data_IF_212129277486
#
_entry.id   IF_212129277486
#
_cell.length_a   1.000
_cell.length_b   1.000
_cell.length_c   1.000
_cell.angle_alpha   90.00
_cell.angle_beta   90.00
_cell.angle_gamma   90.00
#
_symmetry.space_group_name_H-M   'P 1'
#
loop_
_entity.id
_entity.type
_entity.pdbx_description
1 polymer ?
#
# COMPACT_ATOMS: atom_id res chain seq x y z
N UNK A 1 5.98 -27.61 23.95
CA UNK A 1 6.99 -27.37 22.91
C UNK A 1 7.45 -27.15 21.64
N UNK A 2 6.36 -27.91 20.94
CA UNK A 2 7.03 -27.84 19.20
C UNK A 2 6.35 -26.51 18.75
N UNK A 3 5.47 -25.57 19.36
CA UNK A 3 4.42 -24.07 19.13
C UNK A 3 5.53 -22.96 19.48
N UNK A 4 6.77 -23.62 20.37
CA UNK A 4 7.88 -22.45 21.13
C UNK A 4 9.07 -22.49 20.29
N UNK A 5 9.18 -23.94 19.77
CA UNK A 5 9.98 -23.84 18.77
C UNK A 5 10.05 -23.53 17.05
N UNK A 6 8.82 -23.62 17.17
CA UNK A 6 8.43 -22.76 15.23
C UNK A 6 8.41 -21.47 15.76
N UNK A 7 8.00 -21.10 16.90
CA UNK A 7 7.61 -19.39 16.90
C UNK A 7 9.53 -18.92 17.06
N UNK A 8 9.95 -19.46 17.57
CA UNK A 8 11.42 -18.65 18.04
C UNK A 8 12.63 -18.83 16.92
N UNK A 9 12.70 -19.86 16.06
CA UNK A 9 13.32 -20.44 14.81
C UNK A 9 12.49 -19.59 13.41
N UNK A 10 11.66 -19.74 13.55
CA UNK A 10 10.77 -19.32 11.73
C UNK A 10 11.09 -17.74 11.75
N UNK A 11 10.23 -17.22 13.19
CA UNK A 11 10.91 -15.60 12.95
C UNK A 11 12.58 -15.23 12.09
N UNK A 12 13.72 -15.50 12.81
CA UNK A 12 14.75 -15.40 12.47
C UNK A 12 15.11 -15.85 11.24
N UNK A 13 14.75 -16.98 10.78
CA UNK A 13 14.76 -17.88 9.37
C UNK A 13 14.59 -17.03 8.26
N UNK A 14 13.19 -16.68 8.69
CA UNK A 14 11.90 -15.92 7.59
C UNK A 14 12.49 -14.60 7.71
N UNK A 15 13.56 -13.89 8.48
CA UNK A 15 13.62 -12.41 8.64
C UNK A 15 14.68 -12.57 7.23
N UNK A 16 15.94 -13.86 8.02
CA UNK A 16 16.94 -13.39 6.68
C UNK A 16 16.77 -14.26 5.59
N UNK A 17 16.20 -15.19 5.32
CA UNK A 17 15.21 -14.95 3.68
C UNK A 17 14.48 -14.06 3.06
N UNK A 18 13.58 -13.05 3.44
CA UNK A 18 13.57 -11.99 3.21
C UNK A 18 14.66 -11.52 2.63
N UNK A 19 15.73 -10.85 3.56
CA UNK A 19 16.79 -10.04 3.23
C UNK A 19 17.39 -10.18 2.17
N UNK A 20 17.24 -11.81 2.67
CA UNK A 20 18.29 -12.87 0.87
C UNK A 20 17.84 -12.55 -0.31
N UNK A 21 16.21 -12.56 -0.30
CA UNK A 21 15.64 -12.40 -1.42
C UNK A 21 16.13 -10.40 -1.79
N UNK A 22 15.46 -10.09 -1.23
CA UNK A 22 16.14 -8.53 -0.95
C UNK A 22 17.28 -8.10 -2.30
N UNK A 23 18.11 -9.24 -1.72
CA UNK A 23 19.58 -8.88 -2.15
C UNK A 23 19.74 -9.74 -3.50
N UNK A 24 19.01 -10.40 -3.79
CA UNK A 24 19.27 -11.08 -5.06
C UNK A 24 17.81 -10.59 -6.19
N UNK A 25 16.99 -9.90 -5.73
CA UNK A 25 16.30 -9.30 -6.38
C UNK A 25 16.81 -8.01 -6.73
N UNK A 26 16.73 -7.60 -7.97
CA UNK A 26 16.67 -6.24 -8.61
C UNK A 26 15.05 -5.37 -8.62
N UNK A 27 14.84 -4.66 -7.39
CA UNK A 27 14.02 -4.15 -7.39
C UNK A 27 14.04 -2.45 -8.24
N UNK A 28 12.87 -3.01 -8.93
CA UNK A 28 12.75 -1.27 -10.13
C UNK A 28 11.14 -0.79 -8.86
N UNK A 29 11.28 0.38 -9.01
CA UNK A 29 10.17 1.12 -8.31
C UNK A 29 9.77 1.95 -9.15
N UNK A 30 8.31 1.75 -9.35
CA UNK A 30 7.47 2.89 -10.40
C UNK A 30 6.39 3.52 -9.85
N UNK A 31 6.22 4.95 -10.09
CA UNK A 31 5.52 5.30 -9.16
C UNK A 31 6.20 6.09 -7.83
N UNK A 32 7.26 6.11 -7.77
CA UNK A 32 8.37 6.42 -6.57
C UNK A 32 8.25 7.76 -6.19
N UNK A 33 7.69 8.78 -7.11
CA UNK A 33 7.39 10.16 -6.61
C UNK A 33 6.93 10.35 -5.74
N UNK A 34 5.76 9.81 -5.47
CA UNK A 34 5.03 10.05 -4.42
C UNK A 34 5.46 9.55 -3.03
N UNK A 35 6.15 8.71 -3.26
CA UNK A 35 6.84 8.00 -1.48
C UNK A 35 7.70 9.11 -1.73
N UNK A 36 8.97 9.55 -2.33
CA UNK A 36 9.87 10.55 -2.29
C UNK A 36 9.22 11.84 -2.09
N UNK A 37 8.38 12.35 -2.31
CA UNK A 37 7.74 13.79 -2.06
C UNK A 37 7.57 13.52 -0.55
N UNK A 38 6.12 12.41 -0.48
CA UNK A 38 6.46 12.00 1.25
C UNK A 38 7.47 12.52 2.16
N UNK A 39 9.01 11.30 1.60
CA UNK A 39 9.79 11.51 2.25
C UNK A 39 11.00 12.93 2.42
N UNK A 40 10.84 13.81 1.35
CA UNK A 40 11.39 15.07 1.51
C UNK A 40 10.40 16.33 2.36
N UNK A 41 8.91 15.70 2.55
CA UNK A 41 8.59 16.88 2.90
C UNK A 41 7.82 16.35 4.55
N UNK A 42 8.46 15.03 4.99
CA UNK A 42 9.01 13.92 6.21
C UNK A 42 7.08 14.03 6.62
N UNK A 43 6.43 14.08 5.49
CA UNK A 43 4.93 13.43 5.92
C UNK A 43 4.92 12.09 5.70
N UNK A 44 3.67 12.00 6.94
CA UNK A 44 3.52 10.54 7.26
C UNK A 44 2.59 10.31 6.28
N UNK A 45 2.32 8.80 6.09
CA UNK A 45 0.88 8.08 4.91
C UNK A 45 0.60 7.01 5.87
N UNK A 46 -0.62 6.44 5.32
CA UNK A 46 -1.18 5.04 5.23
C UNK A 46 -0.55 4.51 3.81
N UNK A 47 0.25 3.64 4.09
CA UNK A 47 0.66 2.51 3.45
C UNK A 47 -0.38 1.35 3.07
N UNK A 48 -1.32 1.33 2.27
CA UNK A 48 -2.38 -0.13 1.74
C UNK A 48 -1.78 -0.79 0.57
N UNK A 49 -1.97 -2.11 0.73
CA UNK A 49 -1.38 -3.26 0.40
C UNK A 49 -2.23 -4.48 0.40
N UNK A 50 -2.53 -5.16 -0.51
CA UNK A 50 -3.60 -6.65 -0.87
C UNK A 50 -2.69 -7.55 0.26
N UNK A 51 -3.00 -8.73 0.49
CA UNK A 51 -2.87 -9.95 1.11
C UNK A 51 -2.08 -10.62 0.78
N UNK A 52 -2.33 -10.46 -0.63
CA UNK A 52 -1.10 -11.32 -1.86
C UNK A 52 -0.34 -10.80 -1.95
N UNK A 53 0.53 -9.72 -1.87
CA UNK A 53 1.49 -8.88 -2.11
C UNK A 53 2.56 -8.21 -1.21
N UNK A 54 2.54 -8.66 -0.11
CA UNK A 54 3.30 -8.20 1.39
C UNK A 54 4.29 -8.58 1.57
N UNK A 55 4.93 -10.00 0.66
CA UNK A 55 6.49 -10.72 1.12
C UNK A 55 7.27 -9.64 0.61
N UNK A 56 7.74 -8.67 -0.21
CA UNK A 56 8.79 -8.07 -0.42
C UNK A 56 8.18 -6.56 -0.12
N UNK A 57 6.95 -5.97 0.45
CA UNK A 57 7.20 -4.59 1.23
C UNK A 57 7.99 -4.02 2.40
N UNK A 58 8.44 -4.88 3.19
CA UNK A 58 9.20 -4.58 4.27
C UNK A 58 10.82 -4.10 3.66
N UNK A 59 10.88 -4.70 2.46
CA UNK A 59 12.22 -3.97 1.61
C UNK A 59 12.21 -3.18 1.20
N UNK A 60 10.81 -3.57 0.10
CA UNK A 60 10.69 -1.98 -0.68
C UNK A 60 10.61 -0.62 0.17
N UNK A 61 9.82 -0.59 1.45
CA UNK A 61 9.61 0.63 2.07
C UNK A 61 10.90 1.06 2.70
N UNK A 62 11.03 2.56 2.57
CA UNK A 62 12.37 2.85 3.10
C UNK A 62 12.04 4.06 4.12
N UNK A 63 11.42 4.08 4.39
CA UNK A 63 10.74 5.04 5.74
C UNK A 63 11.63 4.41 7.26
N UNK A 64 11.16 5.34 8.39
CA UNK A 64 12.29 5.56 9.77
C UNK A 64 11.37 4.45 10.25
N UNK A 65 10.78 3.89 10.34
CA UNK A 65 9.67 3.13 10.82
C UNK A 65 8.27 2.78 10.66
N UNK A 66 7.62 2.08 10.01
CA UNK A 66 5.98 2.14 10.38
C UNK A 66 4.58 1.37 11.55
N UNK A 67 3.78 1.54 11.41
CA UNK A 67 3.24 0.24 12.45
C UNK A 67 2.41 -0.17 11.80
N UNK A 68 2.65 -1.79 11.41
CA UNK A 68 1.64 -2.81 10.81
C UNK A 68 0.62 -2.96 11.60
N UNK A 69 -0.62 -3.34 10.56
CA UNK A 69 -1.68 -4.35 11.34
C UNK A 69 -1.57 -5.21 11.41
N UNK A 70 -1.65 -6.09 12.35
CA UNK A 70 -1.35 -7.96 12.36
C UNK A 70 -2.50 -8.31 13.30
N UNK A 71 -3.03 -9.49 12.79
CA UNK A 71 -4.23 -9.93 13.41
C UNK A 71 -3.67 -11.25 14.79
N UNK A 72 -3.89 -11.19 15.73
CA UNK A 72 -3.60 -11.74 16.84
C UNK A 72 -3.82 -13.23 16.46
N UNK A 73 -3.92 -14.17 15.66
CA UNK A 73 -3.83 -15.33 15.25
C UNK A 73 -2.51 -16.07 15.47
N UNK A 74 -2.09 -17.17 15.58
CA UNK A 74 -0.47 -18.11 15.60
C UNK A 74 0.06 -17.45 14.75
N UNK A 75 -0.53 -17.61 13.29
CA UNK A 75 0.15 -16.94 12.14
C UNK A 75 0.77 -15.75 11.98
N UNK A 76 -0.24 -14.88 12.57
CA UNK A 76 -0.20 -13.03 12.81
C UNK A 76 0.89 -12.84 13.89
N UNK A 77 1.36 -14.19 14.84
CA UNK A 77 2.28 -13.60 15.73
C UNK A 77 3.65 -14.22 15.13
N UNK A 78 3.82 -15.56 14.40
CA UNK A 78 4.63 -15.44 13.52
C UNK A 78 5.64 -13.98 12.62
N UNK A 79 4.60 -13.47 11.86
CA UNK A 79 4.15 -12.23 10.83
C UNK A 79 4.90 -11.42 12.09
N UNK A 80 4.00 -11.24 12.71
CA UNK A 80 4.55 -10.13 13.79
C UNK A 80 6.03 -10.08 14.26
N UNK A 81 6.89 -11.56 14.74
CA UNK A 81 7.81 -11.86 14.91
C UNK A 81 9.47 -11.71 13.64
N UNK A 82 8.36 -11.63 12.63
CA UNK A 82 9.13 -11.67 11.35
C UNK A 82 9.67 -10.42 10.82
N UNK A 83 8.52 -9.01 11.09
CA UNK A 83 8.28 -8.05 10.72
C UNK A 83 9.31 -7.05 11.50
N UNK A 84 9.05 -7.71 13.08
CA UNK A 84 10.10 -6.85 13.84
C UNK A 84 11.27 -6.82 14.11
N UNK A 85 11.71 -8.25 13.71
CA UNK A 85 13.57 -8.27 13.10
C UNK A 85 13.75 -7.68 11.38
N UNK A 86 12.68 -7.12 10.95
CA UNK A 86 13.12 -6.03 9.73
C UNK A 86 12.93 -5.07 10.22
N UNK A 87 12.34 -4.42 11.60
CA UNK A 87 12.63 -2.94 11.70
C UNK A 87 11.09 -2.62 11.80
N UNK A 88 10.23 -3.09 11.42
CA UNK A 88 8.75 -2.21 11.40
C UNK A 88 8.29 -2.70 12.95
N UNK A 89 7.32 -1.99 13.61
CA UNK A 89 6.24 -2.19 14.90
C UNK A 89 4.98 -2.95 14.31
N UNK A 90 4.32 -3.31 15.15
CA UNK A 90 2.65 -3.43 14.90
C UNK A 90 1.85 -3.06 16.04
N UNK A 91 0.90 -3.31 15.31
CA UNK A 91 -0.51 -3.24 15.97
C UNK A 91 -1.64 -4.22 15.89
N UNK A 92 -2.01 -4.91 17.19
CA UNK A 92 -2.07 -6.57 17.20
C UNK A 92 -3.70 -6.08 17.41
N UNK A 93 -4.27 -6.73 16.39
CA UNK A 93 -6.06 -6.54 15.78
C UNK A 93 -6.12 -7.16 14.37
N UNK A 94 -7.43 -7.54 14.35
CA UNK A 94 -7.98 -7.47 12.93
C UNK A 94 -9.69 -7.63 12.76
N UNK A 95 -10.28 -7.84 11.80
CA UNK A 95 -11.50 -6.88 11.32
C UNK A 95 -12.73 -7.95 12.10
N UNK A 96 -11.94 -9.31 12.90
CA UNK A 96 -12.75 -10.11 13.43
C UNK A 96 -12.53 -10.33 14.65
N UNK A 97 -11.29 -9.71 15.49
CA UNK A 97 -11.10 -9.53 17.13
C UNK A 97 -9.69 -8.61 16.92
N UNK A 98 -10.64 -7.80 17.76
CA UNK A 98 -10.07 -6.60 18.52
C UNK A 98 -9.72 -5.36 17.48
N UNK A 99 -10.14 -5.14 16.55
CA UNK A 99 -10.35 -4.25 14.87
C UNK A 99 -10.49 -2.98 15.55
N UNK A 100 -11.63 -2.64 16.35
CA UNK A 100 -11.91 -1.01 17.15
C UNK A 100 -11.03 -0.54 17.86
N UNK A 101 -10.48 -1.50 18.66
CA UNK A 101 -9.01 -1.49 19.72
C UNK A 101 -7.67 -1.08 18.98
N UNK A 102 -7.39 -1.58 17.59
CA UNK A 102 -6.26 -1.84 16.56
C UNK A 102 -6.54 -0.37 15.94
N UNK A 103 -7.83 -0.02 15.32
CA UNK A 103 -8.20 1.07 14.93
C UNK A 103 -8.06 2.48 15.82
N UNK A 104 -8.23 1.99 17.00
CA UNK A 104 -8.04 3.43 17.64
C UNK A 104 -6.50 3.52 18.10
N UNK A 105 -5.70 3.10 18.25
CA UNK A 105 -4.43 2.91 18.22
C UNK A 105 -3.87 2.79 17.10
N UNK A 106 -3.99 2.55 15.94
CA UNK A 106 -3.45 3.07 14.60
C UNK A 106 -3.59 4.79 14.27
N UNK A 107 -5.16 5.29 15.01
CA UNK A 107 -5.39 6.34 14.57
C UNK A 107 -4.03 7.34 15.78
N UNK A 108 -4.05 7.12 16.97
CA UNK A 108 -3.34 7.55 18.06
C UNK A 108 -1.62 7.68 17.49
N UNK A 109 -0.89 6.53 16.80
CA UNK A 109 0.35 6.54 16.31
C UNK A 109 0.13 7.77 14.94
N UNK A 110 -0.73 7.26 13.96
CA UNK A 110 -0.79 8.26 13.03
C UNK A 110 -0.47 9.74 13.29
N UNK A 111 -1.13 10.34 14.34
CA UNK A 111 -0.98 11.80 14.93
C UNK A 111 -0.30 11.68 15.34
N UNK A 112 0.58 10.59 16.20
CA UNK A 112 2.00 10.76 16.58
C UNK A 112 2.88 11.45 15.87
N UNK A 113 3.01 11.02 14.40
CA UNK A 113 3.30 10.98 13.45
C UNK A 113 4.53 9.83 13.07
N UNK A 114 3.54 8.82 12.96
CA UNK A 114 4.20 7.50 12.67
C UNK A 114 3.50 7.00 11.36
N UNK A 115 4.42 6.44 10.35
CA UNK A 115 3.83 5.90 9.05
C UNK A 115 3.09 4.32 9.51
N UNK A 116 1.76 4.36 8.96
CA UNK A 116 0.86 2.97 8.98
C UNK A 116 0.65 2.58 7.96
N UNK A 117 0.50 0.84 7.86
CA UNK A 117 0.84 0.13 7.45
C UNK A 117 -0.60 -0.73 7.46
N UNK A 118 -1.73 -0.76 6.52
CA UNK A 118 -2.63 -1.92 6.19
C UNK A 118 -2.59 -2.65 5.14
N UNK A 119 -3.85 -3.80 5.50
CA UNK A 119 -4.16 -4.36 4.43
C UNK A 119 -5.38 -4.46 4.37
N UNK A 120 -6.19 -3.67 3.50
CA UNK A 120 -7.57 -3.66 3.06
C UNK A 120 -8.67 -4.41 3.14
N UNK A 121 -8.10 -5.56 2.59
CA UNK A 121 -9.02 -6.27 2.14
C UNK A 121 -9.59 -7.53 3.37
N UNK A 122 -8.44 -7.28 4.29
CA UNK A 122 -9.02 -7.89 5.84
C UNK A 122 -8.71 -9.55 5.28
N UNK A 123 -8.76 -10.07 6.42
CA UNK A 123 -8.77 -11.93 6.39
C UNK A 123 -10.07 -13.08 5.78
N UNK A 124 -10.88 -12.16 5.48
CA UNK A 124 -12.31 -12.41 5.22
C UNK A 124 -13.24 -12.16 4.12
N UNK A 125 -12.25 -10.78 3.49
CA UNK A 125 -12.85 -10.47 2.72
C UNK A 125 -12.56 -10.97 0.88
N UNK A 126 -13.38 -10.84 0.35
CA UNK A 126 -13.01 -10.70 -1.19
C UNK A 126 -11.61 -10.68 -1.78
N UNK A 127 -10.98 -11.34 -2.30
CA UNK A 127 -9.62 -10.67 -2.65
C UNK A 127 -9.62 -9.67 -3.22
N UNK A 128 -9.02 -8.74 -2.83
CA UNK A 128 -8.82 -6.97 -3.54
C UNK A 128 -10.00 -6.56 -3.33
N UNK A 129 -11.14 -6.41 -2.38
CA UNK A 129 -11.73 -5.26 -1.88
C UNK A 129 -11.54 -4.54 -0.89
N UNK A 130 -11.45 -3.76 -0.94
CA UNK A 130 -11.22 -2.14 0.35
C UNK A 130 -12.09 -2.67 1.44
N UNK A 131 -11.72 -2.61 2.68
CA UNK A 131 -12.68 -2.50 3.81
C UNK A 131 -12.68 -0.79 4.10
N UNK A 132 -13.75 -0.44 4.72
CA UNK A 132 -14.07 1.02 5.02
C UNK A 132 -13.41 1.39 6.37
N UNK A 133 -12.22 0.29 6.86
CA UNK A 133 -11.71 0.29 8.32
C UNK A 133 -10.52 1.86 7.61
N UNK A 134 -9.37 1.42 6.37
CA UNK A 134 -8.75 2.01 5.53
C UNK A 134 -9.18 3.63 5.69
N UNK A 135 -10.67 3.90 5.12
CA UNK A 135 -11.20 5.09 5.08
C UNK A 135 -11.07 5.48 6.73
N UNK A 136 -11.58 5.22 6.83
CA UNK A 136 -11.99 5.46 8.50
C UNK A 136 -10.69 6.21 9.24
N UNK A 137 -9.73 5.14 8.85
CA UNK A 137 -8.28 5.78 9.38
C UNK A 137 -8.46 6.73 8.88
N UNK A 138 -8.17 6.92 7.62
CA UNK A 138 -7.57 7.97 6.94
C UNK A 138 -8.16 9.48 7.04
N UNK A 139 -9.37 9.28 7.35
CA UNK A 139 -10.08 10.37 7.73
C UNK A 139 -10.02 10.81 9.00
N UNK A 140 -9.87 9.67 10.20
CA UNK A 140 -9.54 10.44 11.27
C UNK A 140 -8.26 10.81 11.61
N UNK A 141 -7.01 10.77 11.23
CA UNK A 141 -5.57 10.92 10.68
C UNK A 141 -5.62 12.11 10.38
N UNK A 142 -6.58 12.44 9.24
CA UNK A 142 -6.02 13.05 7.68
C UNK A 142 -5.12 13.05 6.82
N UNK A 143 -3.87 11.36 7.14
CA UNK A 143 -3.36 11.02 6.58
C UNK A 143 -3.63 10.83 5.61
N UNK A 144 -2.38 10.85 4.37
CA UNK A 144 -3.32 10.11 2.56
C UNK A 144 -2.93 8.56 2.55
N UNK A 145 -4.02 8.34 1.91
CA UNK A 145 -3.58 6.90 1.82
C UNK A 145 -3.14 6.82 0.49
N UNK A 146 -1.39 6.13 0.93
CA UNK A 146 -0.45 5.91 -0.45
C UNK A 146 -1.00 3.90 -0.83
N UNK A 147 -1.91 3.50 -2.13
CA UNK A 147 -1.46 2.22 -2.34
C UNK A 147 -0.27 1.98 -2.88
N UNK A 148 0.10 0.78 -2.33
CA UNK A 148 1.49 0.17 -2.89
C UNK A 148 1.13 -1.32 -3.22
N UNK A 149 2.23 -1.78 -4.12
CA UNK A 149 1.84 -3.07 -4.87
C UNK A 149 3.72 -3.80 -5.25
N UNK A 150 3.41 -4.58 -5.38
CA UNK A 150 5.02 -5.63 -5.37
C UNK A 150 4.22 -6.01 -7.08
N UNK A 151 4.73 -6.46 -7.95
CA UNK A 151 4.96 -7.64 -9.06
C UNK A 151 6.56 -8.05 -9.07
N UNK A 152 6.07 -8.86 -9.53
CA UNK A 152 7.70 -9.95 -10.57
C UNK A 152 7.47 -10.07 -11.64
N UNK A 153 7.99 -9.56 -12.34
CA UNK A 153 8.37 -9.43 -13.89
C UNK A 153 9.18 -11.07 -13.98
N UNK A 154 8.90 -12.36 -14.77
CA UNK A 154 9.26 -13.21 -15.02
C UNK A 154 10.51 -13.42 -15.82
N UNK A 155 11.56 -13.55 -16.01
CA UNK A 155 12.68 -14.52 -16.88
C UNK A 155 13.69 -14.82 -16.58
N UNK A 156 13.86 -16.08 -15.68
CA UNK A 156 14.82 -16.71 -16.40
C UNK A 156 14.16 -18.47 -16.08
N UNK A 157 13.29 -18.70 -16.84
CA UNK A 157 13.61 -20.60 -17.10
C UNK A 157 14.70 -20.91 -17.40
N UNK A 158 15.41 -21.40 -16.52
CA UNK A 158 16.55 -22.50 -17.04
C UNK A 158 15.20 -23.97 -17.08
N UNK A 159 15.80 -23.56 -18.47
CA UNK A 159 15.13 -25.04 -19.33
C UNK A 159 16.00 -26.03 -18.60
N UNK A 160 15.77 -26.72 -17.65
CA UNK A 160 15.53 -28.23 -17.08
C UNK A 160 14.31 -29.07 -17.06
N UNK A 161 14.33 -29.47 -17.97
CA UNK A 161 13.36 -29.74 -18.15
C UNK A 161 11.54 -30.63 -17.69
N UNK A 162 10.66 -29.77 -17.19
CA UNK A 162 9.85 -30.68 -17.62
C UNK A 162 8.68 -30.35 -18.21
N UNK A 163 8.48 -30.99 -19.19
CA UNK A 163 7.64 -30.58 -20.34
C UNK A 163 6.37 -31.52 -19.77
N UNK A 164 5.35 -30.27 -19.43
CA UNK A 164 3.83 -30.86 -18.97
C UNK A 164 2.94 -29.53 -20.08
N UNK A 165 3.51 -29.40 -21.28
CA UNK A 165 2.40 -28.65 -22.19
C UNK A 165 1.21 -28.85 -21.89
N UNK A 166 0.37 -28.24 -21.27
CA UNK A 166 -1.35 -28.37 -21.63
C UNK A 166 -1.29 -27.00 -22.59
N UNK A 167 -1.84 -27.37 -23.82
CA UNK A 167 -2.22 -27.07 -24.93
C UNK A 167 -3.57 -26.43 -24.92
N UNK A 168 -3.69 -25.02 -24.10
CA UNK A 168 -4.76 -24.53 -24.38
C UNK A 168 -5.03 -23.58 -25.65
N UNK A 169 -5.68 -24.20 -26.57
CA UNK A 169 -5.91 -23.26 -28.23
C UNK A 169 -6.72 -22.46 -27.44
N UNK A 170 -6.09 -21.56 -27.48
CA UNK A 170 -6.86 -19.87 -28.17
C UNK A 170 -6.84 -20.12 -29.20
N UNK A 171 -7.79 -20.74 -30.18
CA UNK A 171 -8.33 -19.59 -31.22
C UNK A 171 -9.20 -18.80 -31.04
N UNK A 172 -8.53 -17.78 -32.04
CA UNK A 172 -9.10 -15.90 -31.99
C UNK A 172 -7.61 -15.12 -32.29
N UNK A 173 -7.91 -15.27 -34.00
CA UNK A 173 -6.84 -14.64 -34.72
C UNK A 173 -6.59 -13.27 -34.03
N UNK A 174 -5.48 -12.33 -34.00
CA UNK A 174 -5.29 -11.30 -34.21
C UNK A 174 -4.51 -10.74 -35.79
N UNK A 175 -5.56 -10.78 -36.58
CA UNK A 175 -4.46 -9.91 -37.98
C UNK A 175 -4.63 -8.52 -37.42
N UNK A 176 -3.07 -7.93 -37.37
CA UNK A 176 -2.99 -6.68 -38.22
C UNK A 176 -2.73 -6.30 -39.64
N UNK A 177 -3.65 -5.81 -40.01
CA UNK A 177 -3.06 -5.05 -41.21
C UNK A 177 -3.31 -3.08 -41.44
N UNK A 178 -2.20 -3.30 -41.94
CA UNK A 178 -1.83 -1.58 -41.62
C UNK A 178 -2.46 -0.50 -42.73
N UNK A 179 -2.56 0.87 -42.69
CA UNK A 179 -2.46 1.97 -43.02
C UNK A 179 -3.89 2.38 -43.55
N UNK A 180 -3.96 3.74 -43.10
CA UNK A 180 -3.80 5.34 -43.75
C UNK A 180 -5.25 5.65 -44.33
N UNK A 181 -6.48 6.22 -43.94
CA UNK A 181 -7.01 7.31 -44.33
C UNK A 181 -8.02 7.54 -43.77
N UNK A 182 -8.24 9.09 -43.73
CA UNK A 182 -9.93 9.37 -43.91
C UNK A 182 -10.23 9.94 -42.93
N UNK A 183 -10.18 11.13 -42.20
CA UNK A 183 -11.18 12.16 -41.35
C UNK A 183 -12.73 11.89 -41.37
N UNK A 184 -12.91 12.37 -40.26
CA UNK A 184 -14.31 12.76 -40.15
C UNK A 184 -14.32 13.64 -38.51
N UNK A 185 -14.05 14.68 -38.73
CA UNK A 185 -14.06 16.05 -37.65
C UNK A 185 -15.30 15.87 -36.84
N UNK A 186 -15.71 15.87 -35.96
CA UNK A 186 -16.44 16.18 -34.96
C UNK A 186 -16.26 16.66 -33.54
N UNK A 187 -16.04 18.11 -33.46
CA UNK A 187 -15.91 18.67 -32.12
C UNK A 187 -16.82 18.30 -31.01
N UNK A 188 -16.20 17.56 -30.06
CA UNK A 188 -17.45 17.93 -28.66
C UNK A 188 -16.10 18.34 -27.49
N UNK A 189 -16.67 19.52 -27.43
CA UNK A 189 -16.38 20.70 -26.34
C UNK A 189 -16.99 20.07 -25.37
N UNK A 190 -16.17 19.25 -24.28
CA UNK A 190 -16.62 19.12 -22.97
C UNK A 190 -15.58 19.72 -21.95
N UNK A 191 -15.88 21.15 -21.79
CA UNK A 191 -15.18 21.56 -20.83
C UNK A 191 -15.11 21.37 -19.70
N UNK A 192 -14.68 19.96 -19.13
CA UNK A 192 -14.47 19.78 -17.45
C UNK A 192 -13.92 20.95 -17.05
N UNK A 193 -14.40 22.43 -15.99
CA UNK A 193 -14.00 23.20 -15.62
C UNK A 193 -13.51 22.25 -14.15
N UNK A 194 -12.70 22.26 -13.37
CA UNK A 194 -11.73 22.13 -12.36
C UNK A 194 -12.01 22.89 -11.82
N UNK A 195 -12.53 22.94 -10.60
CA UNK A 195 -12.56 24.19 -9.33
C UNK A 195 -11.26 24.49 -9.44
N UNK A 196 -11.23 25.46 -9.96
CA UNK A 196 -10.20 26.54 -9.07
C UNK A 196 -9.37 26.68 -7.91
N UNK A 197 -8.35 26.18 -7.35
CA UNK A 197 -7.85 26.84 -6.41
C UNK A 197 -7.72 28.16 -6.14
N UNK A 198 -8.62 29.39 -5.59
CA UNK A 198 -7.89 30.60 -5.80
C UNK A 198 -7.51 30.83 -4.39
N UNK A 199 -6.11 30.91 -4.10
CA UNK A 199 -5.19 31.21 -3.04
C UNK A 199 -4.83 32.49 -2.67
N UNK A 200 -5.89 33.46 -2.46
CA UNK A 200 -5.95 34.86 -2.18
C UNK A 200 -5.05 34.80 -0.96
N UNK A 201 -4.21 35.31 -1.21
CA UNK A 201 -3.04 35.94 -0.27
C UNK A 201 -3.87 37.54 0.27
N UNK A 202 -3.88 37.51 1.72
CA UNK A 202 -4.00 38.73 2.07
C UNK A 202 -3.28 38.71 3.15
N UNK A 203 -2.77 39.78 3.14
CA UNK A 203 -1.53 40.76 3.58
C UNK A 203 -2.15 40.99 4.59
N UNK A 204 -1.90 40.59 5.95
CA UNK A 204 -2.39 41.65 7.42
C UNK A 204 -1.35 41.02 8.09
N UNK A 205 -0.60 41.86 9.09
CA UNK A 205 0.22 41.64 9.82
C UNK A 205 0.17 40.42 10.63
N UNK A 206 1.61 40.14 11.58
CA UNK A 206 1.57 39.72 13.25
C UNK A 206 1.50 38.36 13.32
N UNK A 207 2.79 37.21 13.88
CA UNK A 207 2.78 35.87 13.76
C UNK A 207 2.36 35.09 14.70
N UNK A 208 1.24 34.33 14.65
CA UNK A 208 0.97 33.11 15.56
C UNK A 208 -0.19 32.63 14.75
N UNK A 209 0.08 30.59 14.80
CA UNK A 209 -0.04 29.84 14.54
C UNK A 209 -1.76 29.70 13.43
N UNK A 210 -1.20 29.69 12.11
CA UNK A 210 -2.66 28.90 11.29
C UNK A 210 -3.01 27.72 11.92
N UNK A 211 -4.50 27.58 12.32
CA UNK A 211 -5.12 26.73 12.05
C UNK A 211 -5.88 26.65 10.98
N UNK A 212 -6.02 25.77 9.78
CA UNK A 212 -6.72 25.69 8.82
C UNK A 212 -8.11 25.21 9.29
N UNK A 213 -9.40 25.62 9.23
CA UNK A 213 -10.89 24.92 9.58
C UNK A 213 -10.92 24.71 7.89
N UNK A 214 -11.41 23.62 7.23
CA UNK A 214 -12.46 24.12 6.41
C UNK A 214 -13.56 23.57 6.18
N UNK A 215 -14.81 24.34 6.54
CA UNK A 215 -16.16 24.17 6.25
C UNK A 215 -16.94 23.82 5.13
N UNK A 216 -17.40 22.72 4.71
CA UNK A 216 -18.52 22.77 3.29
C UNK A 216 -19.44 22.96 2.82
N UNK A 217 -19.68 24.60 2.66
CA UNK A 217 -21.04 25.31 2.62
C UNK A 217 -21.73 24.38 1.19
N UNK A 218 -22.67 23.62 2.00
CA UNK A 218 -23.78 23.40 0.70
C UNK A 218 -24.82 24.42 0.46
N UNK A 219 -25.07 24.79 -0.69
CA UNK A 219 -26.42 25.90 -1.41
C UNK A 219 -26.85 25.26 -2.33
N UNK A 220 -27.96 25.40 -2.87
CA UNK A 220 -29.27 24.36 -2.48
C UNK A 220 -29.67 23.46 -3.80
#
# INVERSE_FOLDING_TARGET
MLNWLKLTVLPPVGAWLIRLLGRTLRIRYQGAEVLEDLGRHDQRAIFAFWHGRQLMMPIAYRGRGAYVLISRHRDGEVIHRIVSRLGFRSVRGSSTRGGAAALHQLIKLGRDGADLVVTPDGPKGPRGVAQMGVVHLARATGLPIVPVTFSSSKKKSSRVGTSLWSRTRSAGRCSSSGNQSGWLKTPAKRTWSAPAWNCRKSSTGSPRKLIKTCSVNREP
#
